data_IF_678055631876
#
_entry.id   IF_678055631876
#
_cell.length_a   1.000
_cell.length_b   1.000
_cell.length_c   1.000
_cell.angle_alpha   90.00
_cell.angle_beta   90.00
_cell.angle_gamma   90.00
#
_symmetry.space_group_name_H-M   'P 1'
#
loop_
_entity.id
_entity.type
_entity.pdbx_description
1 polymer ?
#
# COMPACT_ATOMS: atom_id res chain seq x y z
N UNK A 1 18.93 -2.85 1.93
CA UNK A 1 17.99 -3.87 1.68
C UNK A 1 17.55 -3.16 0.42
N UNK A 2 17.40 -2.46 -0.62
CA UNK A 2 17.56 -1.73 -1.40
C UNK A 2 18.28 -2.99 -2.64
N UNK A 3 19.82 -3.17 -2.26
CA UNK A 3 20.54 -4.13 -2.59
C UNK A 3 19.97 -5.86 -2.49
N UNK A 4 19.20 -5.97 -1.59
CA UNK A 4 18.88 -7.24 -1.68
C UNK A 4 17.55 -7.64 -2.55
N UNK A 5 17.39 -6.75 -3.69
CA UNK A 5 16.62 -7.00 -4.32
C UNK A 5 16.56 -6.11 -5.83
N UNK A 6 16.21 -6.37 -6.61
CA UNK A 6 15.88 -5.97 -8.18
C UNK A 6 15.53 -4.54 -8.13
N UNK A 7 16.01 -3.55 -9.04
CA UNK A 7 15.55 -2.01 -8.86
C UNK A 7 14.07 -2.40 -9.02
N UNK A 8 13.31 -2.80 -9.85
CA UNK A 8 11.88 -2.76 -10.35
C UNK A 8 10.98 -3.28 -9.50
N UNK A 9 11.87 -4.14 -8.19
CA UNK A 9 10.91 -4.77 -7.46
C UNK A 9 11.00 -3.71 -5.84
N UNK A 10 11.90 -2.94 -6.26
CA UNK A 10 12.00 -1.69 -4.81
C UNK A 10 10.45 -0.99 -4.87
N UNK A 11 10.16 -0.76 -3.27
CA UNK A 11 9.42 -0.09 -3.08
C UNK A 11 9.42 1.65 -3.40
N UNK A 12 8.24 2.29 -4.02
CA UNK A 12 8.08 3.40 -4.52
C UNK A 12 7.47 4.40 -3.56
N UNK A 13 6.39 3.78 -2.90
CA UNK A 13 6.12 4.90 -1.82
C UNK A 13 6.23 3.94 -0.33
N UNK A 14 5.26 4.57 0.42
CA UNK A 14 5.24 3.70 2.10
C UNK A 14 4.41 4.55 2.52
N UNK A 15 3.35 3.94 3.31
CA UNK A 15 2.04 4.39 3.91
C UNK A 15 2.21 4.22 5.19
N UNK A 16 1.84 4.48 6.56
CA UNK A 16 1.55 3.69 7.71
C UNK A 16 0.33 3.92 8.03
N UNK A 17 -0.42 2.87 8.59
CA UNK A 17 -1.63 2.93 9.34
C UNK A 17 -1.41 2.12 10.44
N UNK A 18 -2.71 2.52 11.43
CA UNK A 18 -2.80 1.79 12.05
C UNK A 18 -2.89 0.37 13.29
N UNK A 19 -3.81 -0.05 12.21
CA UNK A 19 -3.93 -1.16 12.05
C UNK A 19 -4.10 -1.48 10.21
N UNK A 20 -3.61 -3.44 10.61
CA UNK A 20 -4.15 -4.06 9.40
C UNK A 20 -5.12 -4.85 8.98
N UNK A 21 -6.43 -4.51 8.30
CA UNK A 21 -7.89 -4.32 7.66
C UNK A 21 -7.72 -6.51 8.02
N UNK A 22 -8.19 -7.33 8.52
CA UNK A 22 -8.29 -8.48 8.52
C UNK A 22 -10.12 -8.76 8.72
N UNK A 23 -10.02 -10.10 8.31
CA UNK A 23 -11.81 -10.48 8.26
C UNK A 23 -11.81 -11.09 9.93
N UNK A 24 -12.97 -12.06 9.84
CA UNK A 24 -13.30 -12.18 11.43
C UNK A 24 -12.27 -13.20 11.65
N UNK A 25 -11.94 -14.05 10.49
CA UNK A 25 -10.83 -15.42 10.51
C UNK A 25 -9.58 -14.97 10.27
N UNK A 26 -8.85 -13.48 10.37
CA UNK A 26 -7.98 -12.72 10.65
C UNK A 26 -7.19 -13.06 9.38
N UNK A 27 -8.30 -13.18 8.05
CA UNK A 27 -7.35 -12.75 6.48
C UNK A 27 -6.97 -11.57 6.17
N UNK A 28 -6.07 -10.97 5.87
CA UNK A 28 -5.63 -9.70 5.57
C UNK A 28 -6.65 -9.21 4.23
N UNK A 29 -7.34 -8.35 4.37
CA UNK A 29 -8.27 -7.75 3.25
C UNK A 29 -7.31 -7.14 2.48
N UNK A 30 -6.66 -7.40 1.48
CA UNK A 30 -6.01 -6.66 1.07
C UNK A 30 -6.55 -5.76 -0.67
N UNK A 31 -7.95 -6.12 -0.46
CA UNK A 31 -8.89 -5.06 -1.50
C UNK A 31 -9.15 -3.55 -0.92
N UNK A 32 -9.41 -3.85 0.74
CA UNK A 32 -9.18 -2.75 1.04
C UNK A 32 -8.41 -1.88 1.30
N UNK A 33 -7.05 -2.20 1.27
CA UNK A 33 -5.64 -1.88 1.20
C UNK A 33 -5.70 -1.36 -0.40
N UNK A 34 -6.10 -1.98 -1.37
CA UNK A 34 -5.34 -1.71 -2.41
C UNK A 34 -6.03 -0.66 -2.89
N UNK A 35 -7.76 -0.73 -2.66
CA UNK A 35 -8.81 0.83 -2.88
C UNK A 35 -8.07 1.49 -2.21
N UNK A 36 -7.59 2.26 -0.88
CA UNK A 36 -7.38 2.86 -0.20
C UNK A 36 -5.98 3.68 -1.06
N UNK A 37 -4.73 2.11 -1.18
CA UNK A 37 -3.97 2.86 -2.03
C UNK A 37 -4.34 3.54 -3.64
N UNK A 38 -5.10 3.12 -3.83
CA UNK A 38 -5.34 3.94 -5.35
C UNK A 38 -6.17 5.21 -4.98
N UNK A 39 -6.96 5.12 -4.18
CA UNK A 39 -7.32 6.88 -4.20
C UNK A 39 -6.48 7.58 -3.55
N UNK A 40 -5.37 6.96 -2.69
CA UNK A 40 -4.18 7.88 -1.77
C UNK A 40 -3.61 8.41 -3.55
N UNK A 41 -3.27 7.84 -4.56
CA UNK A 41 -2.61 7.62 -5.32
C UNK A 41 -3.13 8.93 -6.52
N UNK A 42 -4.88 9.11 -6.24
CA UNK A 42 -5.33 9.60 -7.19
C UNK A 42 -5.30 11.14 -6.66
N UNK A 43 -5.57 11.68 -5.01
CA UNK A 43 -5.12 12.51 -4.65
C UNK A 43 -4.10 13.42 -4.84
N UNK A 44 -2.79 12.43 -4.75
CA UNK A 44 -1.64 13.13 -4.86
C UNK A 44 -1.58 13.34 -6.69
N UNK A 45 -2.25 12.53 -7.23
CA UNK A 45 -1.98 13.18 -8.73
C UNK A 45 -3.11 14.39 -9.00
N UNK A 46 -3.88 14.70 -8.14
CA UNK A 46 -4.76 15.66 -8.28
C UNK A 46 -4.44 17.35 -7.65
N UNK A 47 -3.43 16.98 -6.54
CA UNK A 47 -2.66 18.07 -6.23
C UNK A 47 -1.25 18.37 -7.00
N UNK A 48 -0.78 18.01 -7.61
CA UNK A 48 0.39 18.03 -8.80
C UNK A 48 -0.39 18.89 -9.92
#
# INVERSE_FOLDING_TARGET
VADKVVYYKQLRSIVFIDEIPKSPSGKVLRRVLRDAAAEEQKLRRASN
#
